data_IF_610965340148
#
_entry.id   IF_610965340148
#
_cell.length_a   1.000
_cell.length_b   1.000
_cell.length_c   1.000
_cell.angle_alpha   90.00
_cell.angle_beta   90.00
_cell.angle_gamma   90.00
#
_symmetry.space_group_name_H-M   'P 1'
#
loop_
_entity.id
_entity.type
_entity.pdbx_description
1 polymer ?
#
# COMPACT_ATOMS: atom_id res chain seq x y z
N UNK A 1 -49.57 22.39 29.27
CA UNK A 1 -48.49 21.51 29.13
C UNK A 1 -48.37 21.57 28.18
N UNK A 2 -47.06 21.75 27.42
CA UNK A 2 -46.69 21.84 26.29
C UNK A 2 -45.45 21.44 25.95
N UNK A 3 -45.32 20.19 24.77
CA UNK A 3 -44.15 20.51 23.50
C UNK A 3 -43.97 19.88 22.51
N UNK A 4 -44.25 20.23 21.22
CA UNK A 4 -44.07 19.38 20.22
C UNK A 4 -42.49 19.15 20.33
N UNK A 5 -41.55 18.00 20.17
CA UNK A 5 -40.69 17.35 19.46
C UNK A 5 -40.67 16.70 18.26
N UNK A 6 -40.54 17.21 17.12
CA UNK A 6 -40.06 17.05 15.92
C UNK A 6 -39.26 15.82 15.87
N UNK A 7 -39.57 15.12 14.48
CA UNK A 7 -38.77 14.40 13.28
C UNK A 7 -37.31 15.11 13.30
N UNK A 8 -36.92 14.11 13.37
CA UNK A 8 -34.86 14.55 12.95
C UNK A 8 -34.83 13.48 11.59
N UNK A 9 -34.70 13.56 10.57
CA UNK A 9 -33.97 12.48 9.58
C UNK A 9 -32.97 12.35 10.05
N UNK A 10 -32.51 10.60 9.50
CA UNK A 10 -31.01 9.90 10.16
C UNK A 10 -30.25 10.90 8.52
N UNK A 11 -29.45 11.93 8.74
CA UNK A 11 -28.67 12.06 7.36
C UNK A 11 -27.40 11.15 7.47
N UNK A 12 -27.49 10.70 6.22
CA UNK A 12 -25.94 10.26 5.65
C UNK A 12 -25.18 10.99 5.98
N UNK A 13 -23.64 10.86 6.30
CA UNK A 13 -22.68 11.36 6.74
C UNK A 13 -21.43 10.28 7.37
N UNK A 14 -20.99 10.07 5.49
CA UNK A 14 -19.79 9.57 5.47
C UNK A 14 -18.64 10.70 5.79
N UNK A 15 -18.78 9.85 7.07
CA UNK A 15 -17.56 10.74 7.98
C UNK A 15 -15.96 10.09 7.91
N UNK A 16 -15.31 10.69 6.46
CA UNK A 16 -13.80 11.10 6.66
C UNK A 16 -13.09 10.22 7.18
N UNK A 17 -12.59 9.26 6.79
CA UNK A 17 -10.79 8.46 6.29
C UNK A 17 -10.13 10.22 6.43
N UNK A 18 -9.78 10.99 7.21
CA UNK A 18 -9.23 12.59 6.71
C UNK A 18 -7.78 12.38 7.01
N UNK A 19 -7.15 12.36 6.21
CA UNK A 19 -5.25 12.02 6.02
C UNK A 19 -4.85 12.31 7.19
N UNK A 20 -4.02 11.68 8.04
CA UNK A 20 -3.21 12.18 8.96
C UNK A 20 -1.93 12.54 7.87
N UNK A 21 -1.88 13.24 7.43
CA UNK A 21 -0.62 14.09 6.59
C UNK A 21 -0.06 14.87 7.76
N UNK A 22 0.77 14.09 8.24
CA UNK A 22 2.08 14.70 9.16
C UNK A 22 2.87 15.47 8.19
N UNK A 23 2.77 17.06 9.00
CA UNK A 23 3.61 17.92 8.55
C UNK A 23 4.75 17.89 8.94
N UNK A 24 6.42 17.32 7.89
CA UNK A 24 7.53 18.09 8.32
C UNK A 24 8.46 16.55 8.18
N UNK A 25 8.55 15.93 7.35
CA UNK A 25 9.71 15.06 7.06
C UNK A 25 9.99 15.54 5.42
N UNK A 26 11.21 16.64 4.97
CA UNK A 26 11.25 16.78 4.18
C UNK A 26 12.81 15.96 3.86
N UNK A 27 12.50 14.26 3.72
CA UNK A 27 12.98 13.57 3.17
C UNK A 27 12.56 12.78 1.66
N UNK A 28 13.40 11.95 0.78
CA UNK A 28 12.32 11.11 -0.29
C UNK A 28 11.59 10.75 0.32
N UNK A 29 10.54 11.25 -0.57
CA UNK A 29 9.14 11.12 -0.56
C UNK A 29 8.93 9.39 -0.41
N UNK A 30 9.23 8.79 0.76
CA UNK A 30 9.52 6.66 0.94
C UNK A 30 8.49 6.32 0.29
N UNK A 31 8.08 5.91 -0.84
CA UNK A 31 7.33 5.30 -1.91
C UNK A 31 7.36 3.54 -1.35
N UNK A 32 5.96 3.37 -1.07
CA UNK A 32 5.95 1.94 -0.38
C UNK A 32 4.59 1.10 -1.26
N UNK A 33 5.41 0.25 -2.13
CA UNK A 33 4.23 -1.11 -2.85
C UNK A 33 3.39 -2.14 -1.47
N UNK A 34 2.47 -2.17 -1.98
CA UNK A 34 1.99 -3.55 -1.19
C UNK A 34 1.90 -4.44 -2.30
N UNK A 35 2.94 -5.91 -2.03
CA UNK A 35 2.69 -7.54 -2.43
C UNK A 35 1.89 -7.91 -1.86
N UNK A 36 1.37 -9.05 -2.39
CA UNK A 36 1.00 -10.66 -2.56
C UNK A 36 2.07 -11.62 -1.86
N UNK A 37 2.02 -12.16 -0.74
CA UNK A 37 2.81 -12.91 -0.40
C UNK A 37 2.02 -14.42 -0.50
N UNK A 38 3.20 -15.98 -0.99
CA UNK A 38 2.79 -17.40 -1.24
C UNK A 38 1.59 -17.74 0.01
N UNK A 39 1.47 -17.25 1.47
CA UNK A 39 0.78 -17.17 2.31
C UNK A 39 -0.38 -16.60 2.36
N UNK A 40 -0.74 -15.76 1.12
CA UNK A 40 -2.14 -14.85 1.53
C UNK A 40 -1.97 -13.81 1.99
N UNK A 41 -0.53 -12.96 2.75
CA UNK A 41 -0.36 -12.29 3.42
C UNK A 41 -0.13 -10.89 2.51
N UNK A 42 0.15 -9.93 3.06
CA UNK A 42 0.50 -8.51 2.78
C UNK A 42 1.80 -8.15 3.01
N UNK A 43 2.49 -7.66 2.07
CA UNK A 43 3.98 -7.17 2.41
C UNK A 43 3.96 -5.82 2.17
N UNK A 44 4.29 -4.72 2.91
CA UNK A 44 4.95 -3.67 2.07
C UNK A 44 6.53 -3.50 1.73
N UNK A 45 6.49 -2.91 0.45
CA UNK A 45 7.96 -2.86 0.08
C UNK A 45 8.13 -1.58 -0.04
N UNK A 46 9.20 -1.08 0.34
CA UNK A 46 10.07 0.22 -0.18
C UNK A 46 10.65 -0.11 -1.24
N UNK A 47 10.29 1.24 -2.20
CA UNK A 47 10.62 0.29 -3.75
C UNK A 47 12.12 0.89 -3.82
N UNK A 48 12.84 2.00 -2.74
CA UNK A 48 14.00 2.93 -3.09
C UNK A 48 15.22 1.69 -2.32
N UNK A 49 14.64 0.61 -1.49
CA UNK A 49 15.23 -0.37 -1.72
C UNK A 49 15.54 -1.51 -1.73
N UNK A 50 14.42 -2.03 -3.34
CA UNK A 50 14.97 -2.94 -4.19
C UNK A 50 15.99 -3.01 -4.78
N UNK A 51 17.02 -4.16 -4.96
CA UNK A 51 18.03 -3.95 -5.81
C UNK A 51 17.70 -4.35 -6.77
N UNK A 52 17.06 -5.62 -7.19
CA UNK A 52 16.43 -6.34 -8.31
C UNK A 52 15.35 -7.18 -8.16
N UNK A 53 14.84 -7.31 -9.32
CA UNK A 53 13.67 -8.78 -9.31
C UNK A 53 14.44 -9.84 -9.70
N UNK A 54 13.62 -10.70 -9.28
CA UNK A 54 13.81 -12.07 -10.24
C UNK A 54 12.64 -13.15 -10.61
N UNK A 55 12.59 -13.98 -11.53
CA UNK A 55 11.80 -14.55 -11.45
C UNK A 55 11.71 -15.87 -10.20
N UNK A 56 10.70 -16.72 -9.56
CA UNK A 56 10.76 -17.52 -8.80
C UNK A 56 9.17 -18.42 -9.27
N UNK A 57 9.47 -19.57 -8.76
CA UNK A 57 8.73 -20.74 -9.20
C UNK A 57 7.49 -20.65 -9.18
N UNK A 58 6.70 -19.76 -8.26
CA UNK A 58 5.31 -19.36 -7.71
C UNK A 58 5.15 -17.64 -7.57
N UNK A 59 6.13 -16.91 -8.46
CA UNK A 59 5.91 -15.64 -8.84
C UNK A 59 7.13 -14.98 -8.95
N UNK A 60 7.17 -13.77 -8.53
CA UNK A 60 8.55 -12.77 -8.54
C UNK A 60 9.43 -12.91 -7.15
N UNK A 61 10.55 -12.44 -6.94
CA UNK A 61 11.32 -12.62 -5.56
C UNK A 61 11.93 -10.99 -5.73
N UNK A 62 11.24 -10.25 -4.67
CA UNK A 62 12.07 -8.86 -4.58
C UNK A 62 13.72 -9.49 -3.50
N UNK A 63 14.55 -8.29 -4.32
CA UNK A 63 15.64 -8.52 -3.40
C UNK A 63 16.32 -7.50 -3.06
N UNK A 64 16.82 -7.03 -1.59
CA UNK A 64 17.31 -5.86 -0.99
C UNK A 64 18.45 -6.55 -0.56
N UNK A 65 18.84 -4.96 0.17
CA UNK A 65 20.34 -5.07 0.98
C UNK A 65 20.70 -6.07 1.41
N UNK A 66 21.62 -6.65 2.50
CA UNK A 66 21.99 -7.73 3.38
C UNK A 66 21.68 -9.12 3.17
N UNK A 67 21.23 -9.10 2.06
CA UNK A 67 20.47 -10.89 1.80
C UNK A 67 19.43 -11.14 2.12
N UNK A 68 18.56 -9.64 2.05
CA UNK A 68 17.43 -10.21 2.00
C UNK A 68 16.43 -10.29 0.90
N UNK A 69 14.99 -11.43 1.09
CA UNK A 69 14.24 -11.33 -0.19
C UNK A 69 12.62 -11.32 0.14
N UNK A 70 12.34 -11.30 -0.23
CA UNK A 70 11.03 -12.01 -0.31
C UNK A 70 10.63 -12.20 -1.31
N UNK A 71 9.63 -13.13 -1.73
CA UNK A 71 8.97 -14.02 -2.22
C UNK A 71 7.34 -13.37 -2.53
N UNK A 72 6.55 -13.05 -4.00
CA UNK A 72 5.47 -12.30 -4.27
C UNK A 72 4.64 -13.29 -4.98
N UNK A 73 3.47 -13.11 -4.72
CA UNK A 73 2.84 -14.14 -6.08
C UNK A 73 2.46 -13.38 -7.17
N UNK A 74 2.72 -12.12 -7.28
CA UNK A 74 2.71 -11.19 -8.60
C UNK A 74 3.98 -11.42 -9.32
N UNK A 75 3.45 -11.97 -10.54
CA UNK A 75 4.48 -12.55 -11.89
C UNK A 75 5.37 -11.39 -11.88
N UNK A 76 6.85 -11.24 -12.47
CA UNK A 76 7.78 -10.91 -12.81
C UNK A 76 7.34 -9.57 -13.99
N UNK A 77 6.89 -9.50 -14.71
CA UNK A 77 6.02 -8.40 -15.34
C UNK A 77 5.21 -8.02 -14.46
N UNK A 78 4.28 -8.22 -13.75
CA UNK A 78 2.76 -7.22 -13.24
C UNK A 78 3.75 -6.87 -11.95
N UNK A 79 5.56 -6.78 -11.12
CA UNK A 79 5.74 -6.01 -10.11
C UNK A 79 6.76 -4.95 -11.61
N UNK A 80 7.38 -5.24 -12.38
CA UNK A 80 7.85 -4.53 -13.06
C UNK A 80 6.75 -3.55 -13.33
N UNK A 81 5.36 -3.70 -13.86
CA UNK A 81 4.12 -2.66 -14.11
C UNK A 81 3.96 -1.62 -13.20
N UNK A 82 3.76 -2.45 -11.98
CA UNK A 82 3.86 -1.83 -10.86
C UNK A 82 5.03 -0.27 -10.30
N UNK A 83 6.02 -1.04 -10.42
CA UNK A 83 7.05 -0.15 -9.85
C UNK A 83 6.97 1.23 -11.27
N UNK A 84 7.06 0.65 -12.24
CA UNK A 84 7.01 1.41 -13.39
C UNK A 84 5.46 3.03 -12.92
N UNK A 85 4.50 2.23 -12.88
CA UNK A 85 3.38 3.05 -12.75
C UNK A 85 4.13 4.18 -11.70
N UNK A 86 4.66 3.83 -10.66
CA UNK A 86 5.24 4.82 -9.64
C UNK A 86 6.08 5.73 -9.76
N UNK A 87 7.15 5.52 -10.71
CA UNK A 87 7.58 6.49 -11.37
C UNK A 87 7.31 7.46 -12.22
N UNK A 88 5.83 7.23 -12.50
CA UNK A 88 5.10 8.57 -13.29
C UNK A 88 4.54 9.48 -11.98
#
# INVERSE_FOLDING_TARGET
MAAHRRQHPVTDGADAVEAMASPGRTGPVQRFVLFQRGDSSQVACQISRILYVSTGDHGAILHFGGNSQVNVQQSFDEVLAMLKAIEE
#
